data_IF_401475239829
#
_entry.id   IF_401475239829
#
_cell.length_a   1.000
_cell.length_b   1.000
_cell.length_c   1.000
_cell.angle_alpha   90.00
_cell.angle_beta   90.00
_cell.angle_gamma   90.00
#
_symmetry.space_group_name_H-M   'P 1'
#
loop_
_entity.id
_entity.type
_entity.pdbx_description
1 polymer ?
#
# COMPACT_ATOMS: atom_id res chain seq x y z
N UNK A 1 -0.99 33.81 14.90
CA UNK A 1 -0.67 33.99 13.53
C UNK A 1 0.58 33.57 12.93
N UNK A 2 1.55 33.82 13.66
CA UNK A 2 3.01 33.00 13.18
C UNK A 2 3.03 31.74 13.57
N UNK A 3 2.45 31.06 14.65
CA UNK A 3 2.54 29.70 14.86
C UNK A 3 1.36 28.94 13.87
N UNK A 4 0.71 29.23 13.73
CA UNK A 4 -0.44 28.58 12.41
C UNK A 4 0.22 28.85 10.99
N UNK A 5 0.57 29.67 10.61
CA UNK A 5 1.45 29.95 9.25
C UNK A 5 2.85 28.74 9.26
N UNK A 6 3.72 28.70 10.48
CA UNK A 6 4.73 28.18 10.88
C UNK A 6 4.15 26.29 10.15
N UNK A 7 2.84 25.63 11.12
CA UNK A 7 2.20 24.62 11.08
C UNK A 7 1.90 24.43 9.69
N UNK A 8 1.11 25.08 9.31
CA UNK A 8 0.66 24.66 7.89
C UNK A 8 1.83 24.66 6.91
N UNK A 9 3.26 25.65 6.69
CA UNK A 9 4.38 25.23 6.08
C UNK A 9 5.03 24.07 6.19
N UNK A 10 4.90 23.87 7.52
CA UNK A 10 5.40 22.12 7.66
C UNK A 10 4.44 20.95 7.28
N UNK A 11 3.50 21.22 7.06
CA UNK A 11 2.30 20.26 6.56
C UNK A 11 2.37 20.34 5.09
N UNK A 12 2.44 21.73 4.34
CA UNK A 12 2.73 21.63 2.80
C UNK A 12 3.64 20.67 2.67
N UNK A 13 4.88 20.84 3.44
CA UNK A 13 6.51 20.81 3.14
C UNK A 13 6.15 19.00 3.12
N UNK A 14 5.67 18.72 4.39
CA UNK A 14 5.49 16.99 4.51
C UNK A 14 4.90 16.88 3.13
N UNK A 15 3.49 17.10 2.75
CA UNK A 15 2.50 16.45 1.79
C UNK A 15 3.73 16.82 0.36
N UNK A 16 4.09 18.17 0.28
CA UNK A 16 4.85 17.72 -0.97
C UNK A 16 6.02 16.90 -1.00
N UNK A 17 6.80 16.87 -0.21
CA UNK A 17 7.73 15.86 0.36
C UNK A 17 7.10 14.57 0.14
N UNK A 18 6.06 13.61 0.21
CA UNK A 18 5.76 12.95 0.84
C UNK A 18 5.58 12.39 -0.76
N UNK A 19 4.53 13.59 -1.59
CA UNK A 19 4.30 13.05 -2.86
C UNK A 19 5.50 12.96 -3.72
N UNK A 20 6.36 13.72 -3.72
CA UNK A 20 7.36 13.43 -4.39
C UNK A 20 8.28 12.16 -3.91
N UNK A 21 8.43 12.08 -3.14
CA UNK A 21 8.69 10.41 -2.62
C UNK A 21 7.96 9.50 -3.35
N UNK A 22 6.87 9.42 -2.89
CA UNK A 22 5.76 8.61 -3.51
C UNK A 22 6.05 8.28 -5.04
N UNK A 23 6.09 8.82 -5.54
CA UNK A 23 6.37 9.21 -7.36
C UNK A 23 7.24 8.37 -7.61
N UNK A 24 8.33 8.87 -6.80
CA UNK A 24 9.50 8.08 -7.20
C UNK A 24 10.08 6.44 -6.80
N UNK A 25 9.13 6.87 -5.71
CA UNK A 25 9.29 5.04 -5.33
C UNK A 25 8.14 4.21 -6.44
N UNK A 26 7.03 4.67 -6.35
CA UNK A 26 6.17 4.71 -7.66
C UNK A 26 6.83 4.21 -8.85
N UNK A 27 7.58 4.77 -10.38
CA UNK A 27 8.21 4.60 -10.57
C UNK A 27 9.32 3.68 -10.52
N UNK A 28 9.79 2.71 -9.64
CA UNK A 28 10.56 1.29 -9.18
C UNK A 28 9.67 0.66 -9.12
N UNK A 29 9.95 -0.63 -10.51
CA UNK A 29 8.86 -1.86 -10.26
C UNK A 29 8.98 -2.48 -9.26
N UNK A 30 8.05 -3.06 -9.41
CA UNK A 30 7.86 -3.32 -7.25
C UNK A 30 8.02 -3.12 -6.27
N UNK A 31 8.37 -1.72 -6.66
CA UNK A 31 8.24 -1.23 -5.18
C UNK A 31 7.35 -1.02 -4.01
N UNK A 32 6.17 -0.39 -5.22
CA UNK A 32 5.01 -0.09 -4.23
C UNK A 32 4.90 0.95 -3.10
N UNK A 33 3.88 1.25 -2.60
CA UNK A 33 3.81 2.10 -1.49
C UNK A 33 4.35 1.49 -0.24
N UNK A 34 4.46 -0.13 -0.15
CA UNK A 34 5.03 -0.61 1.35
C UNK A 34 5.70 -0.47 1.57
N UNK A 35 6.89 -0.53 0.22
CA UNK A 35 8.16 -0.48 0.17
C UNK A 35 8.87 0.86 0.64
N UNK A 36 8.19 1.92 0.01
CA UNK A 36 8.65 3.13 0.43
C UNK A 36 8.15 3.37 1.79
N UNK A 37 7.15 2.98 2.39
CA UNK A 37 6.83 3.69 3.97
C UNK A 37 7.69 2.66 4.65
N UNK A 38 8.39 2.06 4.64
CA UNK A 38 8.94 0.82 5.10
C UNK A 38 10.40 1.56 5.10
N UNK A 39 10.86 1.72 3.86
CA UNK A 39 11.94 2.82 3.82
C UNK A 39 12.38 4.04 4.50
N UNK A 40 11.05 4.56 4.43
CA UNK A 40 10.80 6.33 5.12
C UNK A 40 10.57 5.91 6.83
N UNK A 41 10.24 4.93 7.02
CA UNK A 41 10.12 4.60 8.51
C UNK A 41 11.09 4.65 9.36
N UNK A 42 12.58 4.39 9.08
CA UNK A 42 13.90 4.77 9.91
C UNK A 42 14.00 6.07 9.72
N UNK A 43 12.81 6.94 9.01
CA UNK A 43 13.58 8.44 9.54
C UNK A 43 12.58 9.37 9.22
N UNK A 44 11.48 8.61 10.16
CA UNK A 44 10.13 9.31 10.75
C UNK A 44 10.42 10.16 11.62
N UNK A 45 11.56 10.00 12.82
CA UNK A 45 11.92 10.68 13.36
C UNK A 45 12.69 12.30 13.54
N UNK A 46 12.85 11.91 11.47
CA UNK A 46 13.32 14.07 11.09
C UNK A 46 12.10 14.61 11.37
N UNK A 47 10.71 14.13 11.32
CA UNK A 47 9.82 15.12 11.28
C UNK A 47 9.99 15.70 13.10
N UNK A 48 10.88 15.79 13.56
CA UNK A 48 10.56 16.70 15.34
C UNK A 48 9.83 16.42 15.76
N UNK A 49 9.54 14.71 15.39
CA UNK A 49 8.53 14.36 17.17
C UNK A 49 7.01 14.62 16.51
N UNK A 50 6.84 15.56 15.80
CA UNK A 50 5.13 15.66 14.98
C UNK A 50 4.72 14.41 14.78
N UNK A 51 3.48 14.17 15.11
CA UNK A 51 2.97 12.10 14.45
C UNK A 51 2.32 13.55 13.68
N UNK A 52 1.84 14.25 13.22
CA UNK A 52 0.34 14.91 12.27
C UNK A 52 1.52 14.99 10.74
N UNK A 53 2.76 15.47 11.04
CA UNK A 53 3.36 15.60 9.74
C UNK A 53 4.10 14.26 9.39
N UNK A 54 4.40 13.15 10.26
CA UNK A 54 4.48 11.64 9.85
C UNK A 54 3.17 10.90 9.00
N UNK A 55 2.47 11.14 9.62
CA UNK A 55 1.22 11.06 8.96
C UNK A 55 0.22 11.47 7.59
N UNK A 56 0.81 12.77 7.45
CA UNK A 56 0.61 13.58 6.85
C UNK A 56 1.30 13.18 5.32
N UNK A 57 2.73 13.00 5.64
CA UNK A 57 3.67 12.11 4.93
C UNK A 57 3.63 10.97 4.33
N UNK A 58 3.09 9.98 5.02
CA UNK A 58 2.86 9.17 4.62
C UNK A 58 1.80 8.79 4.13
N UNK A 59 0.79 9.15 4.23
CA UNK A 59 -0.77 9.50 3.36
C UNK A 59 0.17 9.72 1.66
N UNK A 60 0.58 10.90 1.82
CA UNK A 60 0.77 11.26 0.35
C UNK A 60 1.51 10.61 -0.24
N UNK A 61 2.74 9.48 -0.18
CA UNK A 61 3.62 8.59 -0.04
C UNK A 61 2.68 7.52 -0.61
N UNK A 62 1.69 7.00 -0.16
CA UNK A 62 0.69 5.61 -0.79
C UNK A 62 -0.21 6.17 -1.49
N UNK A 63 -0.90 7.37 -2.07
CA UNK A 63 -1.33 8.49 -3.11
C UNK A 63 -1.10 8.86 -4.15
N UNK A 64 0.52 8.90 -3.96
CA UNK A 64 1.76 9.70 -5.18
C UNK A 64 1.85 8.02 -5.93
N UNK A 65 2.31 7.21 -5.12
CA UNK A 65 2.89 6.28 -5.44
C UNK A 65 2.63 5.40 -6.13
N UNK A 66 0.54 5.17 -5.96
CA UNK A 66 -0.35 4.58 -7.73
C UNK A 66 0.19 4.97 -8.36
N UNK A 67 0.27 6.52 -8.26
CA UNK A 67 0.16 7.37 -9.78
C UNK A 67 1.95 6.69 -10.32
N UNK A 68 2.75 6.62 -9.53
CA UNK A 68 4.60 6.43 -10.18
C UNK A 68 3.88 5.07 -10.60
N UNK A 69 3.31 4.29 -10.10
CA UNK A 69 3.14 2.82 -10.34
C UNK A 69 2.03 2.66 -12.23
N UNK A 70 1.86 3.74 -12.09
CA UNK A 70 0.73 3.67 -13.62
C UNK A 70 1.70 3.76 -14.97
N UNK A 71 2.73 4.56 -14.52
CA UNK A 71 3.37 4.97 -15.55
C UNK A 71 4.50 3.74 -15.53
N UNK A 72 5.22 3.31 -14.97
CA UNK A 72 5.75 1.47 -14.90
C UNK A 72 4.57 0.60 -15.56
N UNK A 73 3.80 0.54 -15.31
CA UNK A 73 2.80 -0.68 -15.94
C UNK A 73 2.25 -0.27 -17.15
N UNK A 74 1.97 1.19 -17.31
CA UNK A 74 1.77 1.43 -19.19
C UNK A 74 2.85 1.47 -19.60
N UNK A 75 4.35 1.83 -19.55
CA UNK A 75 5.24 1.77 -20.32
C UNK A 75 6.49 1.04 -20.31
N UNK A 76 6.00 0.19 -19.39
CA UNK A 76 7.54 -0.86 -19.17
C UNK A 76 6.79 -2.26 -19.07
N UNK A 77 5.56 -2.47 -19.06
CA UNK A 77 4.78 -3.30 -18.83
C UNK A 77 4.78 -4.73 -17.52
N UNK A 78 5.33 -3.45 -16.58
CA UNK A 78 6.17 -4.29 -15.24
C UNK A 78 5.13 -3.43 -14.21
N UNK A 79 4.05 -4.02 -13.34
CA UNK A 79 3.59 -3.33 -12.40
C UNK A 79 4.34 -2.62 -11.16
N UNK A 80 4.40 -1.85 -10.99
CA UNK A 80 5.13 -1.36 -9.70
C UNK A 80 4.32 -1.79 -8.69
N UNK A 81 2.97 -2.38 -8.42
CA UNK A 81 2.08 -2.84 -7.12
C UNK A 81 0.67 -3.30 -7.94
N UNK A 82 0.63 -4.30 -7.27
CA UNK A 82 -0.38 -5.05 -7.05
C UNK A 82 -1.87 -4.49 -8.38
N UNK A 83 -2.18 -2.87 -7.65
CA UNK A 83 -2.86 -1.82 -8.41
C UNK A 83 -2.89 -1.45 -9.43
N UNK A 84 -1.46 -1.31 -10.14
CA UNK A 84 -1.25 -1.04 -11.67
C UNK A 84 -0.69 -2.60 -12.46
N UNK A 85 -1.76 -3.39 -12.06
CA UNK A 85 -1.45 -4.75 -12.86
C UNK A 85 -2.67 -4.65 -13.60
N UNK A 86 -4.36 -4.45 -13.18
CA UNK A 86 -5.33 -3.94 -14.21
C UNK A 86 -4.83 -3.49 -15.54
N UNK A 87 -4.48 -1.98 -14.76
CA UNK A 87 -3.88 -0.71 -16.13
C UNK A 87 -3.53 -1.11 -17.48
N UNK A 88 -1.69 -1.68 -16.83
CA UNK A 88 -1.21 -2.59 -17.44
C UNK A 88 -1.86 -3.42 -18.53
N UNK A 89 -2.60 -4.35 -18.33
CA UNK A 89 -3.11 -5.47 -19.04
C UNK A 89 -4.20 -4.62 -20.74
N UNK A 90 -4.69 -3.39 -20.23
CA UNK A 90 -5.08 -2.40 -21.27
C UNK A 90 -3.83 -1.34 -22.19
N UNK A 91 -3.41 -0.60 -20.63
CA UNK A 91 -2.37 0.25 -20.82
C UNK A 91 -1.07 -0.13 -21.88
N UNK A 92 -0.53 -1.38 -21.53
CA UNK A 92 0.77 -1.60 -22.74
C UNK A 92 0.41 -2.05 -23.63
N UNK A 93 -0.50 -2.76 -24.27
CA UNK A 93 -0.54 -2.44 -25.06
C UNK A 93 -0.99 -1.29 -26.21
N UNK A 94 -1.86 -0.43 -25.41
CA UNK A 94 -1.60 1.08 -26.15
C UNK A 94 -0.59 1.99 -26.31
N UNK A 95 0.57 1.50 -25.41
CA UNK A 95 1.74 2.22 -25.16
C UNK A 95 2.79 1.82 -26.48
N UNK A 96 2.76 0.21 -26.62
CA UNK A 96 3.27 -0.58 -27.82
C UNK A 96 3.01 0.26 -29.46
N UNK A 97 1.52 0.49 -29.25
CA UNK A 97 0.61 1.29 -30.57
C UNK A 97 1.28 2.85 -30.35
N UNK A 98 1.97 3.41 -29.83
CA UNK A 98 2.53 4.99 -29.83
C UNK A 98 1.43 5.33 -29.19
N UNK A 99 0.77 5.47 -28.55
CA UNK A 99 -0.61 5.50 -27.34
C UNK A 99 -0.18 5.51 -26.19
N UNK A 100 0.75 5.70 -25.99
CA UNK A 100 0.95 5.33 -24.06
C UNK A 100 0.39 7.02 -23.32
N UNK A 101 0.81 7.90 -24.37
CA UNK A 101 0.30 9.68 -23.40
C UNK A 101 -1.10 9.10 -22.97
N UNK A 102 -2.02 8.77 -24.10
CA UNK A 102 -3.49 8.39 -23.96
C UNK A 102 -3.90 7.76 -22.92
N UNK A 103 -2.72 6.86 -22.95
CA UNK A 103 -3.41 5.20 -22.07
C UNK A 103 -3.24 6.14 -20.43
N UNK A 104 -2.14 6.80 -20.24
CA UNK A 104 -0.96 7.57 -18.86
C UNK A 104 -2.64 8.80 -18.96
N UNK A 105 -2.20 9.87 -19.38
CA UNK A 105 -3.63 10.24 -19.26
C UNK A 105 -5.22 9.87 -18.97
N UNK A 106 -5.82 9.33 -19.94
CA UNK A 106 -6.83 8.65 -19.60
C UNK A 106 -7.10 7.86 -17.82
N UNK A 107 -5.75 7.20 -17.56
CA UNK A 107 -5.47 6.50 -15.86
C UNK A 107 -5.13 7.91 -14.99
N UNK A 108 -4.59 8.50 -15.36
CA UNK A 108 -4.61 9.97 -14.55
C UNK A 108 -5.82 10.77 -14.43
N UNK A 109 -6.58 10.80 -15.51
CA UNK A 109 -7.43 11.93 -15.18
C UNK A 109 -8.67 10.69 -14.54
N UNK A 110 -8.89 9.39 -14.57
CA UNK A 110 -10.00 9.09 -14.29
C UNK A 110 -9.62 8.65 -12.70
N UNK A 111 -8.44 8.13 -12.51
CA UNK A 111 -7.96 7.79 -11.07
C UNK A 111 -8.47 9.64 -10.30
N UNK A 112 -8.00 10.48 -10.99
CA UNK A 112 -8.25 12.15 -9.75
C UNK A 112 -9.52 12.39 -9.95
N UNK A 113 -10.54 11.66 -11.12
CA UNK A 113 -11.88 12.24 -10.29
C UNK A 113 -12.58 11.29 -9.72
N UNK A 114 -12.00 9.88 -9.84
CA UNK A 114 -12.56 8.74 -8.53
C UNK A 114 -12.27 9.21 -7.23
N UNK A 115 -11.09 9.89 -7.11
CA UNK A 115 -9.94 10.36 -6.03
C UNK A 115 -10.95 11.52 -5.59
N UNK A 116 -10.91 12.40 -6.05
CA UNK A 116 -12.04 13.86 -5.49
C UNK A 116 -13.46 13.02 -5.45
N UNK A 117 -14.12 12.25 -6.17
CA UNK A 117 -15.59 12.04 -5.88
C UNK A 117 -15.46 11.50 -4.44
N UNK A 118 -14.87 10.20 -4.46
CA UNK A 118 -15.15 9.15 -3.44
C UNK A 118 -14.18 9.51 -2.07
N UNK A 119 -13.42 10.38 -2.29
CA UNK A 119 -12.17 10.80 -1.21
C UNK A 119 -13.51 12.07 -0.23
N UNK A 120 -13.82 12.80 -0.85
CA UNK A 120 -15.05 13.90 -0.68
C UNK A 120 -16.37 13.15 -0.22
N UNK A 121 -17.04 11.72 -0.44
CA UNK A 121 -17.92 11.23 -0.38
C UNK A 121 -17.34 10.51 1.50
N UNK A 122 -16.24 9.75 1.26
CA UNK A 122 -16.10 8.99 2.07
C UNK A 122 -15.61 10.36 3.73
N UNK A 123 -15.42 11.39 3.07
CA UNK A 123 -14.98 12.55 3.89
C UNK A 123 -16.29 13.07 4.91
N UNK A 124 -17.35 13.16 3.94
CA UNK A 124 -18.63 13.15 4.79
C UNK A 124 -19.38 11.88 5.36
N UNK A 125 -19.28 10.96 5.17
CA UNK A 125 -19.41 9.74 5.32
C UNK A 125 -18.42 9.44 7.01
N UNK A 126 -17.32 10.17 7.23
CA UNK A 126 -16.20 9.74 8.02
C UNK A 126 -17.53 9.46 9.16
N UNK A 127 -17.92 10.22 9.96
CA UNK A 127 -18.47 10.13 11.06
C UNK A 127 -19.39 9.09 11.56
N UNK A 128 -20.30 8.63 10.42
CA UNK A 128 -20.65 7.50 10.47
C UNK A 128 -20.23 6.06 10.42
N UNK A 129 -18.73 6.03 9.05
CA UNK A 129 -18.19 5.08 8.95
C UNK A 129 -17.24 4.80 10.62
N UNK A 130 -16.95 6.07 11.24
CA UNK A 130 -16.41 5.58 12.61
C UNK A 130 -16.96 4.47 13.32
N UNK A 131 -18.46 4.82 13.60
CA UNK A 131 -19.46 4.15 14.05
C UNK A 131 -19.49 2.72 14.09
N UNK A 132 -20.00 2.39 12.25
CA UNK A 132 -19.44 1.40 11.69
C UNK A 132 -18.55 0.48 12.38
N UNK A 133 -17.25 1.14 11.78
CA UNK A 133 -15.64 0.07 12.44
C UNK A 133 -15.83 -0.08 13.68
N UNK A 134 -16.46 0.51 14.86
CA UNK A 134 -16.40 0.23 16.33
C UNK A 134 -17.44 -1.15 16.42
N UNK A 135 -18.54 -1.68 15.61
CA UNK A 135 -18.95 -2.68 15.59
C UNK A 135 -18.13 -4.10 15.23
N UNK A 136 -16.85 -3.55 14.28
CA UNK A 136 -16.10 -4.32 13.66
C UNK A 136 -14.95 -5.12 15.04
N UNK A 137 -15.48 -6.54 15.39
CA UNK A 137 -14.55 -7.15 16.34
C UNK A 137 -13.08 -7.45 15.55
N UNK A 138 -12.31 -8.30 16.65
CA UNK A 138 -10.98 -9.07 16.30
C UNK A 138 -12.15 -10.66 15.14
N UNK A 139 -12.88 -11.30 15.25
CA UNK A 139 -13.40 -12.18 14.94
C UNK A 139 -14.03 -11.74 13.54
N UNK A 140 -14.62 -10.47 12.90
CA UNK A 140 -14.94 -9.98 11.98
C UNK A 140 -14.01 -9.74 11.20
N UNK A 141 -12.94 -8.95 11.47
CA UNK A 141 -11.78 -8.91 10.50
C UNK A 141 -10.96 -9.61 10.27
N UNK A 142 -11.10 -10.93 11.19
CA UNK A 142 -10.44 -12.28 10.82
C UNK A 142 -11.18 -13.01 9.32
N UNK A 143 -12.06 -12.86 9.97
CA UNK A 143 -13.13 -13.55 8.53
C UNK A 143 -13.02 -12.92 7.13
N UNK A 144 -13.04 -11.40 7.45
CA UNK A 144 -12.62 -10.49 5.89
C UNK A 144 -11.39 -11.13 5.11
N UNK A 145 -10.45 -11.20 6.09
CA UNK A 145 -9.22 -11.59 5.87
C UNK A 145 -9.37 -13.25 4.86
N UNK A 146 -10.03 -14.14 5.61
CA UNK A 146 -10.26 -15.81 5.03
C UNK A 146 -11.02 -14.81 3.33
N UNK A 147 -12.37 -13.93 4.05
CA UNK A 147 -12.58 -14.19 2.46
C UNK A 147 -11.75 -13.46 1.35
N UNK A 148 -10.78 -12.19 1.88
CA UNK A 148 -9.81 -12.04 0.80
C UNK A 148 -8.51 -13.19 0.49
N UNK A 149 -8.57 -13.66 1.04
CA UNK A 149 -7.68 -15.29 0.73
C UNK A 149 -8.27 -15.63 -0.01
N UNK A 150 -10.17 -16.14 -0.03
CA UNK A 150 -10.45 -17.19 -0.90
C UNK A 150 -10.83 -16.64 -2.13
N UNK A 151 -10.99 -15.34 -2.38
CA UNK A 151 -11.47 -14.72 -3.76
C UNK A 151 -9.99 -14.56 -4.04
N UNK A 152 -9.05 -14.67 -3.92
CA UNK A 152 -7.42 -14.69 -4.89
C UNK A 152 -7.49 -15.53 -4.88
N UNK A 153 -7.66 -16.73 -4.13
CA UNK A 153 -7.44 -18.15 -4.96
C UNK A 153 -8.80 -18.48 -5.78
N UNK A 154 -10.18 -17.93 -6.01
CA UNK A 154 -10.97 -18.18 -6.74
C UNK A 154 -10.22 -17.53 -8.17
N UNK A 155 -9.93 -16.00 -8.15
CA UNK A 155 -10.05 -15.42 -9.32
C UNK A 155 -8.61 -16.36 -9.86
N UNK A 156 -7.47 -16.93 -9.42
CA UNK A 156 -6.31 -17.62 -9.87
C UNK A 156 -6.92 -18.90 -10.40
N UNK A 157 -8.34 -18.75 -11.24
CA UNK A 157 -9.03 -20.08 -11.29
C UNK A 157 -8.54 -21.21 -12.69
N UNK A 158 -7.32 -21.21 -13.48
CA UNK A 158 -6.86 -22.25 -13.75
C UNK A 158 -5.70 -22.92 -13.22
N UNK A 159 -5.88 -22.31 -11.62
CA UNK A 159 -4.24 -23.19 -10.89
C UNK A 159 -4.98 -22.96 -9.48
N UNK A 160 -6.30 -23.31 -9.15
CA UNK A 160 -7.08 -23.30 -8.11
C UNK A 160 -5.95 -23.89 -6.96
N UNK A 161 -5.61 -25.07 -6.83
CA UNK A 161 -4.85 -25.96 -6.18
C UNK A 161 -3.55 -25.45 -5.49
N UNK A 162 -2.87 -24.68 -6.47
CA UNK A 162 -1.74 -23.66 -6.32
C UNK A 162 -1.48 -22.90 -5.38
N UNK A 163 -2.52 -22.10 -5.91
CA UNK A 163 -3.22 -20.90 -5.19
C UNK A 163 -3.28 -21.33 -3.61
N UNK A 164 -4.09 -22.24 -3.52
CA UNK A 164 -4.68 -22.83 -1.77
C UNK A 164 -3.26 -23.25 -1.30
N UNK A 165 -1.96 -23.97 -1.94
CA UNK A 165 -0.92 -24.13 -1.41
C UNK A 165 0.21 -23.11 -0.87
N UNK A 166 -0.04 -21.97 -1.86
CA UNK A 166 0.83 -20.38 -2.12
C UNK A 166 0.22 -19.71 -0.92
N UNK A 167 -0.99 -20.02 -0.60
CA UNK A 167 -1.88 -19.25 0.83
C UNK A 167 -1.49 -19.95 1.79
N UNK A 168 -1.77 -21.01 1.84
CA UNK A 168 -1.35 -22.19 3.46
C UNK A 168 0.15 -21.61 3.53
N UNK A 169 1.17 -21.51 2.58
CA UNK A 169 2.62 -21.65 2.86
C UNK A 169 2.68 -20.02 3.35
N UNK A 170 2.06 -18.83 2.64
CA UNK A 170 2.05 -17.60 3.31
C UNK A 170 1.32 -17.38 4.71
N UNK A 171 0.39 -18.27 5.09
CA UNK A 171 0.06 -17.79 6.23
C UNK A 171 1.14 -18.66 7.13
N UNK A 172 1.39 -19.72 7.00
CA UNK A 172 2.52 -20.37 7.59
C UNK A 172 3.64 -19.55 8.17
N UNK A 173 4.65 -18.97 7.02
CA UNK A 173 6.15 -17.81 6.89
C UNK A 173 4.99 -16.72 7.76
N UNK A 174 4.06 -16.41 8.07
CA UNK A 174 3.36 -15.11 8.85
C UNK A 174 3.38 -15.53 9.77
N UNK A 175 2.97 -16.43 10.31
CA UNK A 175 2.96 -17.07 12.09
C UNK A 175 4.22 -16.79 12.36
N UNK A 176 5.45 -16.97 11.93
CA UNK A 176 6.28 -16.98 12.35
C UNK A 176 7.00 -15.35 13.23
N UNK A 177 6.92 -15.49 14.16
CA UNK A 177 7.68 -14.38 15.11
C UNK A 177 6.73 -14.40 16.69
N UNK A 178 7.14 -13.47 17.44
CA UNK A 178 6.30 -13.11 18.55
C UNK A 178 5.04 -12.88 18.87
N UNK A 179 4.20 -13.17 18.89
CA UNK A 179 2.89 -12.61 19.25
C UNK A 179 2.41 -11.69 20.37
N UNK A 180 2.17 -10.61 19.14
CA UNK A 180 1.69 -9.03 19.68
C UNK A 180 0.96 -9.19 21.25
N UNK A 181 -0.18 -10.24 21.45
CA UNK A 181 -1.04 -10.00 22.43
C UNK A 181 -0.61 -11.18 23.34
N UNK A 182 0.28 -12.25 23.59
CA UNK A 182 0.64 -13.03 24.40
C UNK A 182 2.15 -12.89 25.23
N UNK A 183 3.11 -12.35 23.91
CA UNK A 183 4.38 -11.79 24.01
C UNK A 183 5.21 -13.03 23.89
N UNK A 184 4.68 -14.50 23.45
CA UNK A 184 4.66 -15.40 23.03
C UNK A 184 5.87 -15.79 21.82
N UNK A 185 7.00 -16.17 22.01
CA UNK A 185 7.17 -16.62 20.10
C UNK A 185 6.57 -17.87 19.77
N UNK A 186 6.44 -17.79 18.43
CA UNK A 186 5.78 -18.39 17.55
C UNK A 186 6.79 -18.84 16.63
N UNK A 187 7.15 -20.27 16.26
CA UNK A 187 7.92 -20.92 15.41
C UNK A 187 9.70 -20.04 15.11
N UNK A 188 10.10 -19.30 16.20
CA UNK A 188 11.00 -18.86 16.31
C UNK A 188 12.13 -19.76 16.64
N UNK A 189 12.09 -21.10 16.43
CA UNK A 189 12.99 -22.31 16.69
C UNK A 189 14.34 -21.89 17.83
N UNK A 190 13.91 -20.50 18.49
CA UNK A 190 14.88 -20.00 19.42
C UNK A 190 16.35 -19.30 18.86
N UNK A 191 15.87 -18.80 17.55
CA UNK A 191 16.56 -17.98 17.23
C UNK A 191 16.06 -16.40 16.64
N UNK A 192 16.85 -15.57 18.17
CA UNK A 192 16.15 -14.17 18.30
C UNK A 192 16.06 -13.08 17.09
N UNK A 193 16.36 -13.31 16.39
CA UNK A 193 16.20 -12.70 15.08
C UNK A 193 15.03 -13.07 14.27
N UNK A 194 14.49 -14.29 14.27
CA UNK A 194 13.49 -14.70 13.77
C UNK A 194 12.05 -14.29 14.93
N UNK A 195 11.92 -13.65 16.24
CA UNK A 195 11.09 -12.79 16.94
C UNK A 195 10.78 -11.68 16.51
N UNK A 196 11.32 -10.89 15.50
CA UNK A 196 10.83 -9.95 14.61
C UNK A 196 9.98 -10.44 13.72
N UNK A 197 9.34 -11.68 13.37
CA UNK A 197 9.13 -12.27 12.26
C UNK A 197 9.80 -12.41 10.98
N UNK A 198 9.09 -12.50 9.77
CA UNK A 198 9.70 -12.58 8.34
C UNK A 198 9.14 -11.53 8.13
N UNK A 199 10.19 -10.43 7.84
CA UNK A 199 9.57 -9.46 7.44
C UNK A 199 9.47 -9.46 5.72
N UNK A 200 8.18 -8.74 5.19
CA UNK A 200 7.97 -9.14 3.61
C UNK A 200 9.26 -8.33 2.91
N UNK A 201 9.88 -7.34 3.22
CA UNK A 201 10.65 -7.16 2.34
C UNK A 201 12.04 -7.86 2.18
N UNK A 202 12.63 -8.09 2.93
CA UNK A 202 13.83 -9.36 2.86
C UNK A 202 13.19 -10.62 1.86
N UNK A 203 11.94 -10.97 2.24
CA UNK A 203 11.26 -12.06 1.92
C UNK A 203 10.99 -11.79 0.08
N UNK A 204 10.72 -10.81 -0.39
CA UNK A 204 9.96 -10.17 -1.70
C UNK A 204 11.45 -9.71 -2.44
N UNK A 205 12.79 -9.34 -1.87
CA UNK A 205 13.58 -9.32 -2.57
C UNK A 205 14.72 -10.02 -2.73
N UNK A 206 14.62 -11.08 -1.90
CA UNK A 206 15.09 -12.06 -2.11
C UNK A 206 16.15 -12.95 -2.55
#
# INVERSE_FOLDING_TARGET
MRVVLLTLMNEIIALLGGTLYGLLIGIIPGAGATTGLVAIFSFIHLFGGDPYLGVIFCMAVVAASTTGDTYTGVLLGIPGANSAAATMVDGFPLALKGKATYAISAAVTTSTINGLLWGSLVFFLLPWYTQLLMIFGVPELWAFMVLALATVGFVSSSLWIRSLVAIAIGIILGMVGTDPYTNSDRWTLGWGYLGAGIQLIPMVAG
#
